data_IF_439003284860
#
_entry.id   IF_439003284860
#
_cell.length_a   1.000
_cell.length_b   1.000
_cell.length_c   1.000
_cell.angle_alpha   90.00
_cell.angle_beta   90.00
_cell.angle_gamma   90.00
#
_symmetry.space_group_name_H-M   'P 1'
#
loop_
_entity.id
_entity.type
_entity.pdbx_description
1 polymer ?
#
# COMPACT_ATOMS: atom_id res chain seq x y z
N UNK A 1 -17.84 5.67 12.47
CA UNK A 1 -17.59 5.10 11.02
C UNK A 1 -16.91 3.52 11.84
N UNK A 2 -17.06 2.48 11.04
CA UNK A 2 -16.54 1.46 11.27
C UNK A 2 -14.94 1.36 10.46
N UNK A 3 -13.94 0.87 11.21
CA UNK A 3 -12.25 1.33 10.79
C UNK A 3 -12.81 -0.23 9.81
N UNK A 4 -12.11 0.16 8.45
CA UNK A 4 -11.65 -0.73 7.50
C UNK A 4 -11.10 -1.84 8.12
N UNK A 5 -11.23 -3.15 7.63
CA UNK A 5 -10.35 -4.38 8.18
C UNK A 5 -9.69 -4.36 7.02
N UNK A 6 -8.28 -4.61 7.29
CA UNK A 6 -6.63 -4.98 6.73
C UNK A 6 -5.67 -6.04 6.77
N UNK A 7 -5.36 -6.87 6.34
CA UNK A 7 -4.86 -8.05 6.82
C UNK A 7 -3.29 -7.74 5.81
N UNK A 8 -2.22 -8.16 6.45
CA UNK A 8 -0.96 -8.31 5.61
C UNK A 8 -0.83 -9.47 5.10
N UNK A 9 -0.35 -9.79 3.60
CA UNK A 9 -0.10 -10.96 3.49
C UNK A 9 1.14 -10.72 2.85
N UNK A 10 2.35 -11.96 2.47
CA UNK A 10 3.19 -12.13 1.89
C UNK A 10 2.71 -12.08 0.14
N UNK A 11 3.90 -11.56 -0.40
CA UNK A 11 4.32 -11.88 -2.05
C UNK A 11 5.34 -12.81 -2.39
N UNK A 12 4.66 -13.57 -2.97
CA UNK A 12 5.85 -14.77 -3.14
C UNK A 12 6.95 -14.52 -3.69
N UNK A 13 8.09 -14.73 -3.50
CA UNK A 13 9.54 -14.19 -4.10
C UNK A 13 9.95 -13.18 -3.43
N UNK A 14 9.15 -12.18 -2.85
CA UNK A 14 9.11 -10.85 -2.89
C UNK A 14 9.40 -10.38 -1.07
N UNK A 15 10.22 -10.46 -0.20
CA UNK A 15 10.22 -10.14 0.71
C UNK A 15 10.45 -9.08 1.32
N UNK A 16 10.38 -7.89 -0.08
CA UNK A 16 10.15 -6.52 0.21
C UNK A 16 8.98 -6.11 -0.25
N UNK A 17 7.98 -6.68 -0.55
CA UNK A 17 6.69 -6.52 -0.90
C UNK A 17 5.51 -7.06 0.05
N UNK A 18 4.81 -6.33 0.43
CA UNK A 18 3.49 -6.56 1.22
C UNK A 18 2.17 -6.35 0.82
N UNK A 19 1.72 -7.48 0.62
CA UNK A 19 0.02 -7.60 0.43
C UNK A 19 -0.84 -6.85 1.45
N UNK A 20 -1.50 -5.94 1.20
CA UNK A 20 -2.77 -5.46 2.20
C UNK A 20 -3.92 -6.28 1.84
N UNK A 21 -4.58 -7.00 2.21
CA UNK A 21 -5.97 -7.65 1.86
C UNK A 21 -6.98 -6.30 2.42
N UNK A 22 -7.12 -6.10 1.49
CA UNK A 22 -8.78 -5.23 1.95
C UNK A 22 -9.76 -4.78 0.70
N UNK A 23 -10.87 -4.91 0.63
CA UNK A 23 -11.37 -4.46 -0.29
C UNK A 23 -11.06 -3.31 -1.47
N UNK A 24 -11.18 -3.58 -2.71
CA UNK A 24 -10.49 -2.62 -3.36
C UNK A 24 -10.91 -2.35 -5.31
N UNK A 25 -11.89 -2.87 -4.94
CA UNK A 25 -13.08 -2.98 -6.05
C UNK A 25 -13.65 -1.68 -7.02
N UNK A 26 -13.46 -0.47 -5.54
CA UNK A 26 -13.70 0.81 -6.60
C UNK A 26 -12.05 1.25 -6.85
N UNK A 27 -10.95 1.08 -6.96
CA UNK A 27 -9.55 1.93 -6.52
C UNK A 27 -9.40 0.97 -8.12
N UNK A 28 -8.60 2.28 -9.17
CA UNK A 28 -8.26 1.57 -10.36
C UNK A 28 -6.63 0.32 -9.84
N UNK A 29 -6.75 0.04 -11.44
CA UNK A 29 -6.14 -1.22 -10.74
C UNK A 29 -4.89 -1.34 -11.50
N UNK A 30 -3.59 -1.41 -11.15
CA UNK A 30 -2.31 -1.76 -11.57
C UNK A 30 -1.28 -0.56 -10.80
N UNK A 31 0.10 -0.19 -11.48
CA UNK A 31 1.27 0.75 -11.05
C UNK A 31 0.82 2.02 -10.74
N UNK A 32 0.49 2.09 -9.36
CA UNK A 32 -0.07 3.52 -9.11
C UNK A 32 1.46 4.44 -9.26
N UNK A 33 1.28 5.04 -9.97
CA UNK A 33 1.82 6.61 -10.37
C UNK A 33 1.35 7.75 -8.97
N UNK A 34 0.26 7.88 -8.34
CA UNK A 34 -0.09 8.37 -7.31
C UNK A 34 -0.92 7.85 -6.32
N UNK A 35 -0.83 7.93 -5.17
CA UNK A 35 -1.49 7.72 -4.17
C UNK A 35 -2.09 8.84 -3.38
N UNK A 36 -3.28 8.86 -2.59
CA UNK A 36 -3.44 9.86 -1.71
C UNK A 36 -3.07 9.57 -0.33
N UNK A 37 -3.08 10.85 0.64
CA UNK A 37 -3.17 10.56 1.89
C UNK A 37 -1.16 10.49 1.74
N UNK A 38 -1.08 9.80 3.51
CA UNK A 38 0.56 9.29 3.37
C UNK A 38 1.29 8.62 2.60
N UNK A 39 0.92 7.86 1.60
CA UNK A 39 0.90 6.77 0.50
C UNK A 39 1.99 7.17 -0.50
N UNK A 40 1.27 8.68 -0.61
CA UNK A 40 1.69 9.30 -2.04
C UNK A 40 3.20 10.01 -1.08
N UNK A 41 3.47 10.51 -0.36
CA UNK A 41 4.65 10.97 0.42
C UNK A 41 5.73 9.95 0.48
N UNK A 42 5.52 8.67 0.84
CA UNK A 42 6.21 7.59 0.95
C UNK A 42 6.89 6.89 -0.19
N UNK A 43 5.56 7.01 -1.77
CA UNK A 43 6.03 6.62 -2.86
C UNK A 43 7.00 7.57 -3.07
N UNK A 44 7.13 9.39 -3.17
CA UNK A 44 7.61 9.99 -4.03
C UNK A 44 8.68 10.25 -3.14
N UNK A 45 9.14 9.96 -2.03
CA UNK A 45 10.33 10.04 -1.15
C UNK A 45 11.05 8.73 -1.20
N UNK A 46 10.72 7.58 -1.87
CA UNK A 46 11.47 6.61 -2.19
C UNK A 46 11.43 5.50 -0.38
N UNK A 47 10.92 5.85 0.15
CA UNK A 47 10.47 4.87 1.24
C UNK A 47 9.60 3.71 0.24
N UNK A 48 8.72 3.62 -0.01
CA UNK A 48 8.11 2.93 -0.95
C UNK A 48 8.55 3.02 -2.54
N UNK A 49 9.36 2.00 -2.56
CA UNK A 49 9.27 1.82 -4.37
C UNK A 49 8.71 1.45 -5.53
N UNK A 50 7.53 0.93 -4.74
CA UNK A 50 6.02 0.71 -5.72
C UNK A 50 4.85 0.63 -5.28
N UNK A 51 4.10 1.01 -5.71
CA UNK A 51 2.61 0.61 -5.10
C UNK A 51 1.81 -0.22 -6.13
N UNK A 52 1.46 -0.84 -6.03
CA UNK A 52 0.60 -1.62 -6.96
C UNK A 52 -1.05 -1.94 -6.60
N UNK A 53 -2.07 -1.75 -7.59
CA UNK A 53 -3.61 -2.46 -6.73
C UNK A 53 -3.64 -3.26 -7.78
N UNK A 54 -4.28 -4.75 -7.27
CA UNK A 54 -4.87 -5.71 -7.97
C UNK A 54 -6.19 -6.16 -7.43
N UNK A 55 -6.37 -6.90 -7.81
CA UNK A 55 -7.96 -7.73 -7.28
C UNK A 55 -7.93 -8.00 -6.30
N UNK A 56 -6.99 -8.35 -5.45
CA UNK A 56 -6.51 -8.59 -3.87
C UNK A 56 -6.67 -7.76 -3.11
N UNK A 57 -6.20 -6.55 -3.63
CA UNK A 57 -5.75 -5.54 -2.31
C UNK A 57 -4.41 -4.71 -3.05
N UNK A 58 -3.91 -3.92 -1.87
CA UNK A 58 -2.81 -2.88 -2.45
C UNK A 58 -1.53 -3.64 -1.69
N UNK A 59 -0.58 -4.08 -2.86
CA UNK A 59 1.13 -4.33 -2.74
C UNK A 59 2.25 -3.22 -2.71
N UNK A 60 2.69 -2.82 -1.55
CA UNK A 60 3.58 -2.13 -1.65
C UNK A 60 5.16 -2.37 -1.04
N UNK A 61 5.61 -1.99 -1.88
CA UNK A 61 7.09 -2.64 -1.91
C UNK A 61 8.01 -1.91 -0.90
N UNK A 62 8.79 -2.16 -0.17
CA UNK A 62 9.71 -1.12 0.33
C UNK A 62 11.06 -1.03 -0.03
N UNK A 63 12.05 0.20 -0.21
CA UNK A 63 13.09 0.31 -0.41
C UNK A 63 13.93 0.09 0.23
N UNK A 64 15.03 -0.40 0.19
CA UNK A 64 16.44 -0.54 0.84
C UNK A 64 16.99 0.82 1.68
N UNK A 65 17.40 0.90 2.78
CA UNK A 65 17.99 -0.42 4.10
C UNK A 65 16.54 -0.74 4.90
N UNK A 66 15.26 0.09 4.69
CA UNK A 66 14.22 -0.12 5.51
C UNK A 66 13.63 -1.25 5.61
N UNK A 67 12.76 -1.58 6.52
CA UNK A 67 12.47 -3.17 7.33
C UNK A 67 11.15 -3.31 7.28
N UNK A 68 10.32 -3.99 7.31
CA UNK A 68 9.01 -4.00 7.44
C UNK A 68 8.54 -4.46 8.77
N UNK A 69 9.22 -4.80 9.79
CA UNK A 69 9.10 -4.81 11.20
C UNK A 69 9.15 -3.12 11.79
N UNK A 70 9.76 -2.71 11.42
CA UNK A 70 9.64 -0.68 11.61
C UNK A 70 9.12 -0.35 10.62
N UNK A 71 8.66 -0.77 9.80
CA UNK A 71 7.41 0.44 9.09
C UNK A 71 6.22 0.07 8.71
N UNK A 72 6.06 -1.03 9.00
CA UNK A 72 5.06 -2.00 8.45
C UNK A 72 3.74 -1.35 9.49
N UNK A 73 3.46 -1.33 10.52
CA UNK A 73 2.40 -0.43 11.45
C UNK A 73 2.09 0.49 11.18
N UNK A 74 3.04 1.23 10.25
CA UNK A 74 2.83 3.02 9.90
C UNK A 74 2.11 3.02 8.59
N UNK A 75 3.11 1.91 7.86
CA UNK A 75 2.45 1.79 6.55
C UNK A 75 0.90 0.76 6.23
N UNK A 76 0.62 0.02 6.91
CA UNK A 76 -0.99 -0.66 7.39
C UNK A 76 -1.84 0.38 7.30
N UNK A 77 -1.16 1.46 8.71
CA UNK A 77 -2.56 2.39 8.91
C UNK A 77 -2.83 3.60 7.54
N UNK A 78 -1.40 3.96 6.70
CA UNK A 78 -1.71 4.60 5.54
C UNK A 78 -2.28 4.14 4.67
N UNK A 79 -2.43 2.83 4.59
CA UNK A 79 -3.21 2.33 3.05
C UNK A 79 -4.45 1.69 3.75
N UNK A 80 -4.64 1.41 5.23
CA UNK A 80 -6.22 1.65 5.54
C UNK A 80 -6.59 2.98 5.48
N UNK A 81 -6.31 4.24 5.83
CA UNK A 81 -6.53 5.24 5.37
C UNK A 81 -6.75 5.52 3.84
N UNK A 82 -5.80 5.83 2.76
CA UNK A 82 -5.62 5.79 1.76
C UNK A 82 -6.53 4.70 1.05
N UNK A 83 -7.05 3.46 1.18
CA UNK A 83 -8.43 3.14 0.28
C UNK A 83 -9.74 3.47 0.82
N UNK A 84 -9.83 4.37 1.66
CA UNK A 84 -11.15 4.90 1.23
C UNK A 84 -10.88 6.76 1.20
N UNK A 85 -9.75 6.83 0.29
CA UNK A 85 -9.65 8.36 -0.26
C UNK A 85 -9.62 8.44 -1.64
N UNK A 86 -10.60 9.40 -2.57
CA UNK A 86 -9.55 9.35 -3.79
C UNK A 86 -8.94 10.20 -4.08
N UNK A 87 -8.75 10.21 -5.52
CA UNK A 87 -6.80 10.26 -6.09
C UNK A 87 -5.71 9.79 -6.42
N UNK A 88 -6.45 8.27 -6.48
CA UNK A 88 -5.52 7.22 -6.69
C UNK A 88 -5.23 7.34 -8.47
N UNK A 89 -4.51 7.80 -8.76
CA UNK A 89 -4.22 7.52 -10.35
C UNK A 89 -2.58 6.05 -10.76
N UNK A 90 -2.89 5.16 -11.66
CA UNK A 90 -2.41 4.65 -12.29
C UNK A 90 -2.00 4.56 -13.60
#
# INVERSE_FOLDING_TARGET
>A
MARREITAGKVDGDDRAVRWLTPVEHLPSGVVVRAPGTLGPLLDYGVLTEIVVDDAGIVTRLAEPHSWTEHGPRIRDAVRIAADLDGWEV
#
